data_IF_468446044658
#
_entry.id   IF_468446044658
#
_cell.length_a   1.000
_cell.length_b   1.000
_cell.length_c   1.000
_cell.angle_alpha   90.00
_cell.angle_beta   90.00
_cell.angle_gamma   90.00
#
_symmetry.space_group_name_H-M   'P 1'
#
loop_
_entity.id
_entity.type
_entity.pdbx_description
1 polymer ?
#
# COMPACT_ATOMS: atom_id res chain seq x y z
N UNK A 1 1.55 4.92 21.06
CA UNK A 1 0.78 5.71 20.43
C UNK A 1 -0.40 4.54 20.06
N UNK A 2 -1.94 5.27 20.52
CA UNK A 2 -3.00 4.01 20.24
C UNK A 2 -2.96 3.43 18.68
N UNK A 3 -2.97 2.42 18.60
CA UNK A 3 -3.18 1.35 17.13
C UNK A 3 -4.95 1.17 17.18
N UNK A 4 -5.71 1.85 15.90
CA UNK A 4 -6.49 1.21 15.33
C UNK A 4 -6.80 0.09 14.51
N UNK A 5 -7.56 -0.65 14.79
CA UNK A 5 -8.27 -2.08 13.99
C UNK A 5 -8.71 -1.20 12.99
N UNK A 6 -8.27 -1.40 11.65
CA UNK A 6 -8.56 -0.80 10.49
C UNK A 6 -10.11 -1.47 9.84
N UNK A 7 -10.27 -2.76 10.83
CA UNK A 7 -11.00 -3.64 10.97
C UNK A 7 -12.72 -2.90 10.85
N UNK A 8 -12.51 -2.55 12.63
CA UNK A 8 -13.91 -1.73 13.19
C UNK A 8 -14.10 -0.27 12.23
N UNK A 9 -13.31 -0.47 11.41
CA UNK A 9 -14.31 0.86 10.30
C UNK A 9 -14.57 0.19 9.28
N UNK A 10 -14.31 -1.08 8.61
CA UNK A 10 -14.89 -2.04 7.57
C UNK A 10 -13.63 -1.69 6.36
N UNK A 11 -12.10 -1.15 6.88
CA UNK A 11 -11.81 -1.71 6.19
C UNK A 11 -10.88 -3.24 6.07
N UNK A 12 -11.74 -3.90 5.17
CA UNK A 12 -11.61 -5.30 5.12
C UNK A 12 -10.46 -5.77 4.09
N UNK A 13 -10.45 -5.06 2.99
CA UNK A 13 -9.62 -5.58 2.05
C UNK A 13 -7.78 -4.83 2.13
N UNK A 14 -7.06 -5.63 2.38
CA UNK A 14 -5.60 -5.21 2.48
C UNK A 14 -5.05 -5.77 0.88
N UNK A 15 -4.35 -4.46 0.75
CA UNK A 15 -3.34 -5.12 -0.63
C UNK A 15 -1.48 -4.58 -0.28
N UNK A 16 -0.78 -5.10 -1.01
CA UNK A 16 0.39 -5.02 -1.03
C UNK A 16 0.87 -5.09 -2.82
N UNK A 17 1.19 -3.26 -2.98
CA UNK A 17 0.84 -3.21 -4.07
C UNK A 17 2.45 -2.87 -4.76
N UNK A 18 3.00 -4.01 -5.90
CA UNK A 18 4.39 -3.21 -6.48
C UNK A 18 4.19 -2.39 -7.02
N UNK A 19 5.45 -1.46 -6.87
CA UNK A 19 5.17 -0.32 -8.18
C UNK A 19 6.47 0.23 -8.69
N UNK A 20 6.67 0.11 -9.66
CA UNK A 20 7.95 1.03 -10.66
C UNK A 20 7.33 2.17 -11.21
N UNK A 21 7.89 2.99 -10.54
CA UNK A 21 7.47 4.85 -10.39
C UNK A 21 8.95 4.82 -11.54
N UNK A 22 8.46 5.71 -12.58
CA UNK A 22 9.42 6.10 -13.69
C UNK A 22 10.04 7.45 -13.08
N UNK A 23 11.49 7.40 -13.00
CA UNK A 23 11.86 8.15 -12.38
C UNK A 23 11.76 9.73 -12.62
N UNK A 24 11.47 10.09 -13.48
CA UNK A 24 10.84 11.49 -13.99
C UNK A 24 9.25 11.68 -13.26
N UNK A 25 8.94 10.55 -12.74
CA UNK A 25 7.48 11.02 -11.98
C UNK A 25 7.83 10.87 -10.77
N UNK A 26 8.64 10.41 -9.76
CA UNK A 26 8.87 10.38 -8.48
C UNK A 26 8.78 11.84 -7.78
N UNK A 27 9.01 12.58 -8.13
CA UNK A 27 8.80 14.20 -7.90
C UNK A 27 7.43 13.96 -7.58
N UNK A 28 6.07 14.06 -8.15
CA UNK A 28 4.66 14.03 -8.27
C UNK A 28 3.99 12.94 -7.76
N UNK A 29 4.82 11.66 -7.33
CA UNK A 29 4.51 10.47 -6.47
C UNK A 29 4.65 11.02 -5.40
N UNK A 30 5.29 11.15 -5.01
CA UNK A 30 5.58 11.21 -3.25
C UNK A 30 4.58 12.12 -2.85
N UNK A 31 4.19 13.05 -3.07
CA UNK A 31 3.28 14.02 -2.59
C UNK A 31 1.75 13.26 -2.53
N UNK A 32 1.66 12.73 -3.90
CA UNK A 32 0.53 11.76 -4.09
C UNK A 32 0.22 10.71 -2.74
N UNK A 33 1.25 10.16 -2.93
CA UNK A 33 0.96 8.98 -1.91
C UNK A 33 0.54 9.27 -0.37
N UNK A 34 1.30 10.40 -0.39
CA UNK A 34 1.40 11.15 1.05
C UNK A 34 -0.06 11.55 1.14
N UNK A 35 -1.11 12.18 0.18
CA UNK A 35 -2.16 12.42 0.84
C UNK A 35 -3.39 11.54 0.57
N UNK A 36 -3.01 10.14 0.76
CA UNK A 36 -4.23 8.68 0.66
C UNK A 36 -4.05 8.25 1.69
N UNK A 37 -5.09 8.30 2.84
CA UNK A 37 -5.10 7.99 3.82
C UNK A 37 -5.29 6.26 3.86
N UNK A 38 -5.41 5.74 3.13
CA UNK A 38 -5.65 4.37 2.89
C UNK A 38 -4.51 3.79 2.54
N UNK A 39 -3.07 4.33 2.63
CA UNK A 39 -1.98 3.98 2.38
C UNK A 39 -1.40 4.11 3.73
N UNK A 40 -1.40 2.56 4.19
CA UNK A 40 -0.73 2.29 5.28
C UNK A 40 1.11 2.63 5.15
N UNK A 41 1.73 2.04 4.52
CA UNK A 41 3.12 2.27 4.33
C UNK A 41 3.59 1.94 2.45
N UNK A 42 4.30 2.80 2.84
CA UNK A 42 5.12 3.39 0.80
C UNK A 42 6.86 2.62 1.12
N UNK A 43 7.42 1.65 1.07
CA UNK A 43 8.57 1.21 1.43
C UNK A 43 8.94 1.20 -0.70
N UNK A 44 10.24 1.62 -0.30
CA UNK A 44 11.57 1.30 -0.92
C UNK A 44 11.67 0.23 -0.98
N UNK A 45 11.94 -0.85 -2.00
CA UNK A 45 12.70 -2.24 -2.17
C UNK A 45 13.36 -2.61 -3.07
N UNK A 46 14.16 -3.37 -3.20
CA UNK A 46 14.76 -4.04 -4.07
C UNK A 46 14.33 -4.61 -4.94
N UNK A 47 14.65 -4.96 -6.41
CA UNK A 47 14.14 -5.70 -7.36
C UNK A 47 13.65 -5.00 -8.37
N UNK A 48 12.71 -5.77 -9.00
CA UNK A 48 12.21 -5.23 -10.56
C UNK A 48 11.66 -3.92 -10.25
N UNK A 49 10.64 -3.96 -9.34
CA UNK A 49 9.54 -2.79 -8.40
C UNK A 49 10.20 -2.26 -7.20
N UNK A 50 10.35 -1.32 -7.58
CA UNK A 50 11.05 -0.23 -6.39
C UNK A 50 10.57 0.27 -5.75
N UNK A 51 9.03 0.23 -5.71
CA UNK A 51 7.86 0.75 -4.17
C UNK A 51 7.29 -0.47 -3.83
N UNK A 52 7.20 -0.44 -2.53
CA UNK A 52 6.06 -1.99 -2.35
C UNK A 52 5.05 -0.91 -1.49
N UNK A 53 3.91 -0.56 -1.45
CA UNK A 53 2.94 0.23 -0.88
C UNK A 53 1.64 -1.25 -0.09
N UNK A 54 1.82 -1.33 0.87
CA UNK A 54 0.68 -1.25 1.55
C UNK A 54 -0.68 -0.53 2.00
N UNK A 55 -2.31 -1.05 1.26
CA UNK A 55 -2.99 -0.43 1.58
C UNK A 55 -4.24 -1.03 2.27
N UNK A 56 -4.69 -0.52 3.29
CA UNK A 56 -6.29 -1.22 3.20
C UNK A 56 -7.75 -0.06 2.37
N UNK A 57 -8.28 -0.82 2.01
CA UNK A 57 -9.82 -0.08 1.31
C UNK A 57 -11.31 -0.87 2.02
N UNK A 58 -12.26 -0.57 1.53
CA UNK A 58 -13.33 -0.66 2.35
C UNK A 58 -13.90 -2.24 1.05
N UNK A 59 -13.56 -1.58 0.01
CA UNK A 59 -14.52 -2.42 -1.16
C UNK A 59 -13.09 -2.26 -2.56
N UNK A 60 -13.34 -3.23 -3.26
CA UNK A 60 -12.52 -3.82 -4.31
C UNK A 60 -12.34 -2.64 -5.29
N UNK A 61 -13.92 -2.08 -5.53
CA UNK A 61 -14.09 -1.13 -6.35
C UNK A 61 -13.11 0.34 -6.26
N UNK A 62 -12.87 0.48 -4.64
CA UNK A 62 -12.18 2.12 -4.31
C UNK A 62 -10.50 1.35 -4.45
N UNK A 63 -10.08 -0.16 -4.38
CA UNK A 63 -8.60 -0.18 -4.29
C UNK A 63 -8.34 -0.36 -6.01
N UNK A 64 -9.27 -0.56 -6.73
CA UNK A 64 -9.40 -0.19 -8.24
C UNK A 64 -9.12 0.47 -8.73
N UNK A 65 -9.75 1.87 -8.58
CA UNK A 65 -9.75 3.21 -8.85
C UNK A 65 -8.21 4.09 -8.16
N UNK A 66 -7.83 3.28 -6.80
CA UNK A 66 -6.24 2.99 -6.53
C UNK A 66 -5.01 3.11 -7.41
N UNK A 67 -5.72 2.06 -7.86
CA UNK A 67 -4.46 1.01 -8.99
C UNK A 67 -4.42 2.01 -10.61
N UNK A 68 -5.83 1.96 -10.59
CA UNK A 68 -5.78 3.25 -11.81
C UNK A 68 -4.98 4.51 -11.89
N UNK A 69 -4.73 4.42 -10.63
CA UNK A 69 -3.90 6.30 -10.38
C UNK A 69 -2.81 6.07 -10.47
N UNK A 70 -2.00 4.70 -10.01
CA UNK A 70 -0.83 4.55 -9.59
C UNK A 70 -0.45 3.77 -11.00
N UNK A 71 -1.58 3.54 -12.02
CA UNK A 71 -0.74 3.63 -13.15
C UNK A 71 -0.45 4.34 -14.04
N UNK A 72 -0.66 5.54 -13.62
CA UNK A 72 -0.28 6.65 -14.29
C UNK A 72 0.92 7.27 -14.22
N UNK A 73 1.97 6.28 -12.62
CA UNK A 73 3.42 6.62 -12.35
C UNK A 73 3.95 5.54 -12.85
N UNK A 74 3.50 4.79 -13.38
CA UNK A 74 4.40 3.25 -14.00
C UNK A 74 3.86 2.02 -13.51
N UNK A 75 4.37 0.80 -13.44
CA UNK A 75 3.73 -0.08 -13.70
C UNK A 75 3.83 -1.33 -12.64
N UNK A 76 2.38 -1.84 -12.05
CA UNK A 76 1.81 -1.84 -11.01
C UNK A 76 1.36 -3.56 -11.09
N UNK A 77 1.91 -4.03 -9.95
CA UNK A 77 1.28 -5.85 -9.67
C UNK A 77 0.38 -5.63 -8.20
N UNK A 78 -0.51 -6.54 -8.08
CA UNK A 78 -1.21 -5.93 -7.07
C UNK A 78 -1.48 -7.28 -6.11
N UNK A 79 -1.23 -7.52 -4.68
CA UNK A 79 -1.61 -9.00 -4.10
C UNK A 79 -2.14 -8.28 -3.26
N UNK A 80 -3.36 -9.79 -3.33
CA UNK A 80 -4.35 -9.08 -2.34
C UNK A 80 -3.68 -10.26 -1.10
N UNK A 81 -4.19 -9.62 0.03
CA UNK A 81 -4.28 -10.83 1.03
C UNK A 81 -5.48 -11.15 1.39
N UNK A 82 -5.36 -12.24 1.78
CA UNK A 82 -6.09 -13.53 1.99
C UNK A 82 -6.85 -13.72 3.50
N UNK A 83 -5.51 -13.78 4.24
CA UNK A 83 -5.35 -13.68 5.28
C UNK A 83 -4.00 -13.59 5.56
N UNK A 84 -4.29 -13.21 7.05
CA UNK A 84 -2.65 -13.29 8.22
C UNK A 84 -3.01 -14.36 9.10
N UNK A 85 -1.55 -15.28 9.03
CA UNK A 85 -0.95 -16.32 9.82
C UNK A 85 -0.48 -15.55 11.39
N UNK A 86 0.17 -14.40 10.99
CA UNK A 86 0.65 -13.56 12.45
C UNK A 86 0.69 -12.31 11.74
N UNK A 87 -0.16 -11.76 13.06
CA UNK A 87 -0.51 -10.21 12.78
C UNK A 87 0.38 -9.80 13.22
N UNK A 88 0.31 -8.33 13.15
CA UNK A 88 1.58 -7.25 13.65
C UNK A 88 2.28 -7.12 15.18
N UNK A 89 3.16 -7.82 15.05
CA UNK A 89 3.76 -7.67 16.50
C UNK A 89 5.21 -6.99 16.97
N UNK A 90 5.48 -6.37 17.47
CA UNK A 90 6.99 -5.99 17.90
C UNK A 90 7.97 -7.01 17.88
N UNK A 91 8.84 -6.53 17.08
CA UNK A 91 10.11 -7.43 17.15
C UNK A 91 10.69 -7.21 18.74
N UNK A 92 10.80 -8.83 19.10
CA UNK A 92 11.50 -8.41 20.28
C UNK A 92 13.06 -7.55 20.64
N UNK A 93 13.44 -6.92 21.43
CA UNK A 93 14.62 -5.74 21.72
C UNK A 93 15.32 -7.03 22.84
N UNK A 94 17.05 -7.80 22.76
CA UNK A 94 17.16 -8.57 23.63
C UNK A 94 18.56 -7.24 24.14
#
# INVERSE_FOLDING_TARGET
HATVNPMLFGYHIKAFINLEVEPAQKKEFYPFIDRIPNVIECNCVTGDYAMLVEVMFQTTIQLDHFINELQHFGRTKTLIVFSTSVEHRDVPVN
#
